data_IF_024815903962
#
_entry.id   IF_024815903962
#
_cell.length_a   1.000
_cell.length_b   1.000
_cell.length_c   1.000
_cell.angle_alpha   90.00
_cell.angle_beta   90.00
_cell.angle_gamma   90.00
#
_symmetry.space_group_name_H-M   'P 1'
#
loop_
_entity.id
_entity.type
_entity.pdbx_description
1 polymer ?
#
# COMPACT_ATOMS: atom_id res chain seq x y z
N UNK A 1 39.83 -36.14 33.91
CA UNK A 1 38.83 -35.50 33.89
C UNK A 1 38.84 -33.72 34.50
N UNK A 2 39.35 -32.83 33.48
CA UNK A 2 39.23 -30.95 33.80
C UNK A 2 37.68 -30.73 34.00
N UNK A 3 37.72 -31.01 35.46
CA UNK A 3 36.09 -30.08 35.68
C UNK A 3 36.28 -28.63 35.55
N UNK A 4 35.38 -28.34 34.67
CA UNK A 4 35.33 -26.34 34.34
C UNK A 4 34.82 -26.09 35.52
N UNK A 5 35.48 -24.74 35.19
CA UNK A 5 35.81 -23.68 36.81
C UNK A 5 34.11 -23.30 36.77
N UNK A 6 34.07 -22.64 37.90
CA UNK A 6 32.90 -21.31 38.08
C UNK A 6 32.37 -20.56 37.22
N UNK A 7 33.71 -19.77 36.71
CA UNK A 7 34.46 -18.95 36.03
C UNK A 7 33.96 -19.45 34.93
N UNK A 8 34.58 -20.63 33.98
CA UNK A 8 34.42 -20.95 32.76
C UNK A 8 32.55 -20.87 32.17
N UNK A 9 32.04 -22.23 33.58
CA UNK A 9 30.55 -21.95 33.17
C UNK A 9 29.89 -20.98 33.24
N UNK A 10 30.05 -19.26 33.86
CA UNK A 10 29.80 -18.18 34.24
C UNK A 10 30.39 -17.37 32.55
N UNK A 11 31.09 -18.02 31.98
CA UNK A 11 31.48 -17.75 30.63
C UNK A 11 31.17 -18.03 29.84
N UNK A 12 30.46 -19.69 29.94
CA UNK A 12 29.81 -20.16 28.96
C UNK A 12 28.32 -20.02 28.89
N UNK A 13 27.75 -19.77 30.24
CA UNK A 13 26.09 -18.87 30.45
C UNK A 13 26.25 -17.78 29.60
N UNK A 14 27.02 -16.76 29.80
CA UNK A 14 27.19 -15.48 29.01
C UNK A 14 27.46 -15.47 27.37
N UNK A 15 28.32 -16.40 27.02
CA UNK A 15 28.44 -17.01 25.67
C UNK A 15 27.00 -17.27 24.91
N UNK A 16 26.54 -18.05 25.27
CA UNK A 16 25.25 -18.98 25.03
C UNK A 16 23.94 -17.76 24.83
N UNK A 17 24.13 -16.80 25.98
CA UNK A 17 22.99 -15.58 26.17
C UNK A 17 23.32 -14.66 24.74
N UNK A 18 24.47 -14.21 24.33
CA UNK A 18 24.98 -13.80 23.80
C UNK A 18 24.89 -13.92 22.11
N UNK A 19 24.81 -15.43 22.21
CA UNK A 19 24.53 -15.79 21.27
C UNK A 19 22.81 -15.67 20.55
N UNK A 20 22.29 -16.32 21.50
CA UNK A 20 20.60 -15.74 21.64
C UNK A 20 20.38 -14.59 21.23
N UNK A 21 20.79 -13.17 22.14
CA UNK A 21 20.92 -11.89 22.01
C UNK A 21 21.00 -11.45 20.88
N UNK A 22 22.33 -11.90 20.22
CA UNK A 22 22.47 -11.22 18.80
C UNK A 22 21.74 -11.57 17.25
N UNK A 23 21.34 -13.24 17.68
CA UNK A 23 20.18 -13.42 16.56
C UNK A 23 18.69 -12.97 16.77
N UNK A 24 18.23 -12.95 17.98
CA UNK A 24 17.32 -12.18 18.74
C UNK A 24 17.29 -10.34 17.92
N UNK A 25 18.49 -10.14 18.18
CA UNK A 25 18.89 -8.46 17.61
C UNK A 25 18.87 -8.49 16.04
N UNK A 26 19.54 -9.50 15.48
CA UNK A 26 18.94 -9.55 13.84
C UNK A 26 17.74 -9.75 13.61
N UNK A 27 16.63 -10.64 14.37
CA UNK A 27 15.48 -10.61 13.77
C UNK A 27 14.74 -8.99 13.77
N UNK A 28 15.39 -8.58 14.75
CA UNK A 28 14.60 -7.35 15.31
C UNK A 28 14.77 -6.41 14.44
N UNK A 29 16.01 -6.35 14.01
CA UNK A 29 16.36 -5.59 13.19
C UNK A 29 15.83 -5.64 11.63
N UNK A 30 15.90 -6.52 11.22
CA UNK A 30 14.99 -7.06 9.90
C UNK A 30 13.52 -6.72 10.19
N UNK A 31 12.89 -7.36 11.23
CA UNK A 31 11.58 -6.77 11.47
C UNK A 31 11.45 -5.24 11.30
N UNK A 32 12.03 -4.56 11.74
CA UNK A 32 12.23 -2.83 11.68
C UNK A 32 12.15 -2.64 10.17
N UNK A 33 12.95 -3.43 9.76
CA UNK A 33 13.12 -2.71 7.69
C UNK A 33 11.49 -3.18 6.86
N UNK A 34 11.20 -4.28 7.79
CA UNK A 34 10.07 -4.66 6.91
C UNK A 34 8.57 -4.07 7.26
N UNK A 35 8.31 -3.07 8.62
CA UNK A 35 7.64 -2.52 9.41
C UNK A 35 7.90 -1.38 8.54
N UNK A 36 8.87 -0.60 8.36
CA UNK A 36 8.74 0.45 7.93
C UNK A 36 8.37 0.30 6.46
N UNK A 37 9.09 -0.67 5.58
CA UNK A 37 8.51 -1.13 4.21
C UNK A 37 6.62 -1.27 4.00
N UNK A 38 6.32 -2.21 5.22
CA UNK A 38 5.12 -1.95 4.87
C UNK A 38 4.16 -0.93 4.99
N UNK A 39 4.68 -0.11 6.38
CA UNK A 39 4.15 1.19 6.12
C UNK A 39 4.27 2.06 5.09
N UNK A 40 5.29 2.39 4.26
CA UNK A 40 5.84 2.96 3.13
C UNK A 40 4.90 2.47 1.91
N UNK A 41 4.43 1.34 1.64
CA UNK A 41 3.61 0.59 0.77
C UNK A 41 2.54 1.19 1.10
N UNK A 42 2.01 1.05 2.53
CA UNK A 42 0.60 1.60 2.98
C UNK A 42 0.23 2.62 2.55
N UNK A 43 1.37 3.65 2.97
CA UNK A 43 1.24 5.20 2.24
C UNK A 43 0.82 5.52 1.20
N UNK A 44 1.58 4.54 0.05
CA UNK A 44 1.56 4.79 -1.32
C UNK A 44 0.86 4.40 -2.07
N UNK A 45 -0.03 3.06 -1.11
CA UNK A 45 -1.64 2.65 -2.04
C UNK A 45 -2.46 3.76 -1.10
N UNK A 46 -2.38 4.19 -0.24
CA UNK A 46 -3.53 5.33 0.00
C UNK A 46 -3.01 6.44 -0.64
N UNK A 47 -2.10 6.71 -1.28
CA UNK A 47 -1.98 8.23 -1.88
C UNK A 47 -2.83 7.56 -3.49
N UNK A 48 -2.25 6.55 -3.62
CA UNK A 48 -3.20 6.47 -5.01
C UNK A 48 -4.88 5.86 -5.10
N UNK A 49 -5.42 5.94 -3.96
CA UNK A 49 -7.12 5.75 -3.00
C UNK A 49 -7.25 7.44 -3.68
N UNK A 50 -6.36 7.79 -3.13
CA UNK A 50 -6.94 9.12 -3.22
C UNK A 50 -6.76 9.91 -4.64
N UNK A 51 -5.41 9.53 -5.38
CA UNK A 51 -5.62 10.15 -7.18
C UNK A 51 -6.81 9.33 -7.55
N UNK A 52 -7.03 8.38 -7.11
CA UNK A 52 -7.87 7.18 -8.01
C UNK A 52 -9.23 7.78 -7.52
N UNK A 53 -9.78 8.33 -6.24
CA UNK A 53 -10.70 8.77 -6.16
C UNK A 53 -11.07 10.53 -6.85
N UNK A 54 -10.06 11.19 -6.99
CA UNK A 54 -9.64 12.46 -7.59
C UNK A 54 -10.25 12.08 -9.11
N UNK A 55 -9.69 11.21 -9.87
CA UNK A 55 -10.49 10.76 -11.06
C UNK A 55 -11.72 10.40 -11.22
N UNK A 56 -12.03 9.70 -10.21
CA UNK A 56 -13.77 9.47 -9.96
C UNK A 56 -14.59 10.64 -9.77
N UNK A 57 -14.11 11.92 -9.16
CA UNK A 57 -14.82 13.19 -8.83
C UNK A 57 -15.05 13.91 -10.30
N UNK A 58 -13.13 13.86 -11.01
CA UNK A 58 -13.12 14.42 -12.45
C UNK A 58 -14.34 13.81 -13.54
N UNK A 59 -14.27 12.46 -13.51
CA UNK A 59 -14.74 11.79 -14.77
C UNK A 59 -16.09 11.83 -14.56
N UNK A 60 -16.73 11.83 -13.31
CA UNK A 60 -18.35 12.31 -13.15
C UNK A 60 -18.95 13.38 -13.19
N UNK A 61 -17.67 14.54 -13.13
CA UNK A 61 -18.37 15.95 -13.56
C UNK A 61 -18.43 15.64 -14.95
N UNK A 62 -17.28 15.43 -15.64
CA UNK A 62 -17.28 15.28 -17.11
C UNK A 62 -18.41 14.37 -18.00
N UNK A 63 -18.40 13.46 -17.21
CA UNK A 63 -19.93 12.63 -17.45
C UNK A 63 -21.11 13.81 -17.74
N UNK A 64 -21.30 14.16 -16.45
CA UNK A 64 -22.74 15.27 -16.54
C UNK A 64 -22.39 16.38 -17.36
N UNK A 65 -21.57 16.41 -17.38
CA UNK A 65 -21.57 17.82 -19.03
C UNK A 65 -21.69 17.22 -20.05
N UNK A 66 -21.20 16.14 -20.52
CA UNK A 66 -21.51 15.25 -21.95
C UNK A 66 -23.24 14.90 -21.82
N UNK A 67 -23.53 14.50 -20.51
CA UNK A 67 -25.09 13.75 -20.95
C UNK A 67 -26.11 14.87 -20.97
N UNK A 68 -25.58 16.72 -20.32
CA UNK A 68 -26.78 17.68 -20.46
C UNK A 68 -26.06 17.84 -22.10
N UNK A 69 -25.07 18.16 -22.79
CA UNK A 69 -24.72 18.41 -24.08
C UNK A 69 -25.56 17.20 -24.93
N UNK A 70 -25.85 15.84 -24.60
CA UNK A 70 -26.68 14.85 -25.23
C UNK A 70 -28.09 15.15 -24.94
N UNK A 71 -28.38 15.58 -23.71
CA UNK A 71 -29.85 15.86 -23.71
C UNK A 71 -30.40 16.58 -24.30
N UNK A 72 -29.64 18.12 -24.32
CA UNK A 72 -29.72 19.25 -25.45
C UNK A 72 -29.99 18.93 -26.89
N UNK A 73 -28.80 18.31 -26.99
CA UNK A 73 -28.87 17.41 -28.41
C UNK A 73 -30.56 16.78 -28.80
N UNK A 74 -30.16 16.21 -27.82
CA UNK A 74 -31.69 14.92 -27.96
C UNK A 74 -33.09 15.90 -28.05
N UNK A 75 -33.31 17.18 -27.35
CA UNK A 75 -34.34 17.56 -27.62
C UNK A 75 -34.46 18.69 -28.89
N UNK A 76 -33.27 18.88 -29.35
CA UNK A 76 -33.33 19.42 -30.26
C UNK A 76 -33.73 18.61 -31.85
N UNK A 77 -33.18 17.33 -31.66
CA UNK A 77 -33.89 16.32 -32.91
C UNK A 77 -35.46 16.49 -32.67
N UNK A 78 -35.89 16.23 -31.34
CA UNK A 78 -37.20 15.89 -30.92
C UNK A 78 -38.29 17.59 -31.49
N UNK A 79 -37.38 18.29 -31.36
CA UNK A 79 -38.07 19.52 -32.18
C UNK A 79 -38.02 19.47 -33.79
N UNK A 80 -37.17 18.98 -34.37
CA UNK A 80 -37.21 18.69 -35.61
C UNK A 80 -38.24 18.23 -36.28
N UNK A 81 -38.81 17.13 -35.23
CA UNK A 81 -39.54 15.79 -35.97
C UNK A 81 -39.14 14.38 -35.85
N UNK A 82 -37.51 14.04 -35.74
CA UNK A 82 -37.11 12.72 -35.94
C UNK A 82 -38.18 12.03 -35.23
N UNK A 83 -38.77 11.24 -35.59
CA UNK A 83 -39.48 10.40 -34.94
C UNK A 83 -38.44 9.46 -34.56
N UNK A 84 -37.57 8.69 -34.95
CA UNK A 84 -36.79 7.82 -34.52
C UNK A 84 -35.98 7.90 -32.99
N UNK A 85 -35.92 9.50 -32.57
CA UNK A 85 -35.26 9.76 -31.79
C UNK A 85 -36.02 9.13 -30.55
N UNK A 86 -37.78 9.11 -30.76
CA UNK A 86 -38.23 8.31 -29.23
C UNK A 86 -37.87 7.38 -29.49
N UNK A 87 -37.68 6.21 -30.25
CA UNK A 87 -37.46 4.78 -30.33
C UNK A 87 -36.34 4.69 -29.86
N UNK A 88 -35.31 5.57 -30.08
CA UNK A 88 -34.03 5.29 -29.29
C UNK A 88 -34.66 5.05 -27.54
N UNK A 89 -34.31 6.06 -27.26
CA UNK A 89 -34.94 7.17 -25.82
C UNK A 89 -35.82 5.53 -25.15
N UNK A 90 -36.90 4.87 -25.65
CA UNK A 90 -37.88 4.35 -25.16
C UNK A 90 -37.26 2.67 -25.09
N UNK A 91 -36.40 2.35 -26.06
CA UNK A 91 -35.42 1.77 -26.66
C UNK A 91 -34.32 1.12 -25.78
N UNK A 92 -33.52 2.06 -25.44
CA UNK A 92 -32.46 1.83 -24.52
C UNK A 92 -32.52 1.37 -23.27
N UNK A 93 -32.43 0.21 -22.97
CA UNK A 93 -32.24 -0.47 -21.60
C UNK A 93 -30.59 -0.07 -20.78
N UNK A 94 -29.71 0.62 -21.45
CA UNK A 94 -28.49 1.07 -20.59
C UNK A 94 -28.05 1.69 -21.72
N UNK A 95 -26.74 2.85 -21.01
CA UNK A 95 -25.95 3.58 -21.88
C UNK A 95 -24.81 3.17 -23.47
N UNK A 96 -24.96 2.02 -23.19
CA UNK A 96 -24.31 1.13 -24.54
C UNK A 96 -25.52 0.93 -25.73
N UNK A 97 -26.40 0.53 -25.13
CA UNK A 97 -27.26 0.56 -25.82
C UNK A 97 -27.93 1.50 -26.82
N UNK A 98 -28.15 2.50 -25.74
CA UNK A 98 -28.06 3.88 -26.49
C UNK A 98 -26.92 4.26 -27.16
N UNK A 99 -26.02 4.56 -26.73
CA UNK A 99 -24.67 5.09 -27.56
C UNK A 99 -24.69 4.13 -29.26
N UNK A 100 -24.57 2.56 -29.33
CA UNK A 100 -25.15 2.01 -30.46
C UNK A 100 -26.22 2.20 -31.14
N UNK A 101 -27.25 2.36 -30.62
CA UNK A 101 -28.47 3.09 -31.57
C UNK A 101 -28.38 4.39 -31.85
N UNK A 102 -27.83 5.50 -31.15
CA UNK A 102 -27.75 6.84 -31.58
C UNK A 102 -26.86 6.82 -32.95
N UNK A 103 -25.58 6.18 -32.79
CA UNK A 103 -25.35 6.20 -34.00
C UNK A 103 -25.62 5.31 -35.30
N UNK A 104 -26.92 5.03 -35.26
CA UNK A 104 -27.72 4.58 -36.78
C UNK A 104 -28.70 6.00 -37.01
N UNK A 105 -29.10 6.41 -35.66
CA UNK A 105 -29.55 8.54 -36.63
C UNK A 105 -29.06 8.47 -37.34
N UNK A 106 -30.07 8.57 -38.74
CA UNK A 106 -29.79 9.58 -39.99
C UNK A 106 -29.30 10.96 -39.74
N UNK A 107 -29.39 11.50 -39.00
CA UNK A 107 -29.69 12.87 -38.73
C UNK A 107 -28.09 13.52 -37.42
N UNK A 108 -27.55 11.89 -37.36
CA UNK A 108 -25.97 12.50 -36.54
C UNK A 108 -24.67 13.07 -37.49
N UNK A 109 -24.69 13.67 -36.80
CA UNK A 109 -23.37 14.61 -37.32
C UNK A 109 -22.30 13.80 -36.68
N UNK A 110 -21.03 14.79 -37.23
CA UNK A 110 -19.52 14.03 -36.46
C UNK A 110 -19.35 14.69 -35.45
N UNK A 111 -19.84 15.37 -35.06
CA UNK A 111 -20.27 16.30 -33.73
C UNK A 111 -20.66 15.07 -32.49
N UNK A 112 -21.76 14.90 -32.97
CA UNK A 112 -22.61 14.32 -32.30
C UNK A 112 -21.93 12.66 -32.48
N UNK A 113 -21.51 12.13 -33.07
CA UNK A 113 -20.74 10.90 -33.00
C UNK A 113 -19.64 10.79 -31.86
N UNK A 114 -18.77 12.33 -32.15
CA UNK A 114 -17.93 12.44 -31.15
C UNK A 114 -17.81 12.74 -29.81
N UNK A 115 -19.17 13.76 -29.66
CA UNK A 115 -19.83 13.80 -28.43
C UNK A 115 -20.20 12.16 -27.75
N UNK A 116 -20.67 11.44 -27.86
CA UNK A 116 -21.34 10.18 -27.88
C UNK A 116 -19.93 9.09 -27.27
N UNK A 117 -18.66 9.21 -28.54
CA UNK A 117 -17.41 8.32 -27.89
C UNK A 117 -16.70 8.79 -26.91
N UNK A 118 -16.51 10.28 -26.30
CA UNK A 118 -16.00 11.17 -25.34
C UNK A 118 -16.95 10.36 -24.28
N UNK A 119 -18.43 10.57 -24.09
CA UNK A 119 -18.82 9.76 -23.13
C UNK A 119 -18.26 8.27 -22.54
N UNK A 120 -18.69 7.62 -23.93
CA UNK A 120 -18.15 6.07 -23.76
C UNK A 120 -16.82 6.03 -23.10
N UNK A 121 -15.91 6.70 -23.41
CA UNK A 121 -14.52 6.61 -23.11
C UNK A 121 -14.23 7.24 -21.49
N UNK A 122 -15.23 8.35 -21.32
CA UNK A 122 -14.98 9.15 -19.69
C UNK A 122 -15.69 7.97 -18.81
N UNK A 123 -16.54 6.97 -19.23
CA UNK A 123 -17.39 5.91 -18.04
C UNK A 123 -16.41 4.78 -18.37
N UNK A 124 -16.04 4.74 -19.37
CA UNK A 124 -14.64 3.39 -19.15
C UNK A 124 -13.54 3.60 -18.40
N UNK A 125 -13.23 5.17 -18.48
CA UNK A 125 -11.89 5.39 -17.48
C UNK A 125 -12.46 5.83 -16.10
N UNK A 126 -14.02 6.01 -15.85
CA UNK A 126 -14.43 6.16 -14.68
C UNK A 126 -14.57 4.63 -13.76
N UNK A 127 -14.88 3.76 -14.76
CA UNK A 127 -14.84 2.12 -13.94
C UNK A 127 -13.08 2.33 -13.54
N UNK A 128 -12.47 1.88 -14.71
CA UNK A 128 -11.49 1.71 -14.50
C UNK A 128 -10.86 2.61 -12.94
N UNK A 129 -10.87 3.24 -12.98
CA UNK A 129 -10.21 4.85 -11.49
C UNK A 129 -11.47 3.93 -10.49
N UNK A 130 -12.61 3.33 -10.48
CA UNK A 130 -12.79 3.06 -9.17
C UNK A 130 -12.61 1.44 -9.05
N UNK A 131 -12.20 0.65 -9.81
CA UNK A 131 -11.47 -0.29 -9.88
C UNK A 131 -10.09 -0.09 -8.76
N UNK A 132 -9.26 0.94 -9.76
CA UNK A 132 -8.21 1.24 -9.03
C UNK A 132 -8.46 1.49 -7.67
N UNK A 133 -9.38 2.35 -6.97
CA UNK A 133 -9.39 2.81 -5.68
C UNK A 133 -9.73 1.69 -4.87
N UNK A 134 -10.39 0.29 -5.63
CA UNK A 134 -10.75 -0.55 -4.56
C UNK A 134 -9.64 -1.10 -4.49
N UNK A 135 -9.01 -1.79 -5.53
CA UNK A 135 -7.45 -2.50 -5.47
C UNK A 135 -6.61 -1.75 -4.77
N UNK A 136 -6.27 -0.26 -4.75
CA UNK A 136 -5.10 0.06 -3.93
C UNK A 136 -5.82 0.10 -2.52
N UNK A 137 -6.95 0.32 -1.93
CA UNK A 137 -8.11 0.06 -0.39
C UNK A 137 -7.30 -1.05 -0.10
N UNK A 138 -7.37 -1.82 -0.87
CA UNK A 138 -7.13 -3.35 -0.16
C UNK A 138 -5.89 -3.41 -0.50
N UNK A 139 -4.86 -2.94 -1.05
CA UNK A 139 -3.30 -2.87 -0.67
C UNK A 139 -3.23 -2.36 0.42
N UNK A 140 -3.45 -1.09 0.99
CA UNK A 140 -3.39 -0.41 2.04
C UNK A 140 -3.99 -1.00 3.29
N UNK A 141 -5.17 -1.74 2.96
CA UNK A 141 -5.60 -2.55 4.11
C UNK A 141 -4.78 -3.43 4.41
N UNK A 142 -4.00 -4.61 3.48
CA UNK A 142 -3.15 -5.85 3.44
C UNK A 142 -1.63 -5.37 4.12
N UNK A 143 -1.19 -4.19 3.80
CA UNK A 143 -0.32 -3.62 4.02
C UNK A 143 -0.22 -3.41 5.57
N UNK A 144 -1.18 -2.27 6.54
CA UNK A 144 -1.41 -2.23 7.72
C UNK A 144 -1.43 -3.52 8.30
N UNK A 145 -2.58 -4.41 7.95
CA UNK A 145 -2.49 -5.95 8.24
C UNK A 145 -0.75 -6.22 8.65
N UNK A 146 -0.52 -6.55 7.79
CA UNK A 146 1.09 -6.96 7.46
C UNK A 146 2.16 -5.95 8.63
N UNK A 147 2.27 -4.65 9.05
CA UNK A 147 2.77 -3.76 9.98
C UNK A 147 2.44 -4.01 11.20
N UNK A 148 1.09 -4.35 11.39
CA UNK A 148 0.36 -5.10 12.77
C UNK A 148 1.15 -6.50 13.14
N UNK A 149 1.52 -7.38 11.95
CA UNK A 149 1.70 -8.65 12.24
C UNK A 149 3.48 -8.13 12.89
N UNK A 150 3.80 -8.10 11.76
CA UNK A 150 5.59 -7.53 12.20
C UNK A 150 6.03 -6.61 13.29
N UNK A 151 5.35 -5.24 14.00
CA UNK A 151 5.00 -5.41 15.12
C UNK A 151 4.43 -6.02 16.25
N UNK A 152 3.59 -6.74 15.90
CA UNK A 152 3.02 -7.69 17.20
C UNK A 152 4.49 -9.02 17.49
N UNK A 153 4.77 -9.45 16.03
CA UNK A 153 6.74 -10.34 15.96
C UNK A 153 7.04 -9.81 16.95
N UNK A 154 7.55 -8.88 16.85
CA UNK A 154 8.80 -7.96 17.38
C UNK A 154 8.57 -7.84 19.19
N UNK A 155 7.59 -7.10 19.27
CA UNK A 155 7.26 -7.33 20.63
C UNK A 155 7.70 -8.29 21.19
N UNK A 156 7.02 -9.67 20.53
CA UNK A 156 7.03 -11.04 21.05
C UNK A 156 8.40 -11.59 21.54
N UNK A 157 9.36 -10.91 20.30
CA UNK A 157 10.66 -11.06 20.23
C UNK A 157 11.46 -10.56 21.54
N UNK A 158 10.81 -9.15 21.71
CA UNK A 158 11.26 -8.47 22.62
C UNK A 158 11.24 -8.90 24.25
N UNK A 159 10.32 -9.31 24.04
CA UNK A 159 9.82 -10.24 25.34
C UNK A 159 10.61 -11.59 25.45
N UNK A 160 10.99 -11.91 24.70
CA UNK A 160 11.65 -13.29 24.64
C UNK A 160 13.59 -12.91 24.93
N UNK A 161 13.55 -11.62 24.37
CA UNK A 161 15.46 -11.06 24.82
C UNK A 161 15.16 -10.81 25.74
N UNK A 162 13.85 -10.31 26.98
CA UNK A 162 13.64 -9.96 28.27
C UNK A 162 14.20 -10.84 28.91
N UNK A 163 13.49 -11.89 29.03
CA UNK A 163 13.03 -13.47 29.92
C UNK A 163 14.60 -13.91 29.28
N UNK A 164 15.54 -13.91 28.56
CA UNK A 164 17.24 -14.27 28.28
C UNK A 164 17.93 -13.13 29.31
N UNK A 165 17.38 -12.02 29.67
CA UNK A 165 18.26 -11.17 30.54
C UNK A 165 17.95 -11.72 32.09
N UNK A 166 16.45 -11.81 32.17
CA UNK A 166 16.09 -12.20 33.26
C UNK A 166 17.18 -13.23 34.13
N UNK A 167 16.77 -14.50 32.77
CA UNK A 167 17.59 -15.84 33.42
C UNK A 167 18.86 -15.83 33.29
N UNK A 168 19.79 -15.01 33.73
CA UNK A 168 21.24 -15.16 33.63
C UNK A 168 21.08 -14.83 34.86
N UNK A 169 22.95 -15.41 35.24
CA UNK A 169 22.96 -15.56 36.65
C UNK A 169 23.57 -13.66 36.94
N UNK A 170 23.86 -13.34 38.30
CA UNK A 170 24.79 -12.37 38.02
C UNK A 170 25.61 -11.75 37.49
N UNK A 171 26.69 -12.99 37.37
CA UNK A 171 28.17 -12.71 36.69
C UNK A 171 28.00 -12.97 35.34
N UNK A 172 27.38 -13.72 35.29
CA UNK A 172 27.19 -13.60 33.54
C UNK A 172 26.18 -12.43 32.80
N UNK A 173 24.94 -12.10 33.48
CA UNK A 173 24.92 -10.90 33.14
C UNK A 173 25.85 -9.36 33.06
N UNK A 174 26.57 -9.42 34.26
CA UNK A 174 28.11 -8.35 33.80
C UNK A 174 29.12 -8.78 32.42
N UNK A 175 29.36 -10.20 32.69
CA UNK A 175 29.42 -10.76 31.60
C UNK A 175 28.87 -10.27 30.00
N UNK A 176 27.77 -10.23 29.93
CA UNK A 176 26.86 -10.20 28.69
C UNK A 176 27.44 -8.67 28.62
N UNK A 177 26.80 -7.74 29.27
CA UNK A 177 27.02 -6.19 29.40
C UNK A 177 28.67 -5.13 29.35
N UNK A 178 29.38 -6.10 29.11
CA UNK A 178 30.65 -5.74 29.08
C UNK A 178 31.04 -6.49 27.92
N UNK A 179 30.71 -7.15 26.67
CA UNK A 179 30.87 -7.91 25.38
C UNK A 179 29.82 -6.69 24.60
N UNK A 180 28.40 -6.73 25.41
CA UNK A 180 27.92 -5.49 24.40
C UNK A 180 28.48 -4.25 24.09
N UNK A 181 28.83 -3.50 26.01
CA UNK A 181 29.74 -2.56 25.68
C UNK A 181 31.07 -2.24 24.62
N UNK A 182 31.78 -3.55 24.59
CA UNK A 182 32.78 -3.48 23.99
C UNK A 182 32.70 -3.62 22.71
N UNK A 183 31.76 -3.80 22.03
CA UNK A 183 30.88 -4.40 20.24
C UNK A 183 30.42 -2.84 19.94
N UNK A 184 29.65 -2.55 21.30
CA UNK A 184 29.24 -0.81 20.65
C UNK A 184 30.59 0.27 20.07
N UNK A 185 31.48 0.10 21.09
CA UNK A 185 32.48 1.05 21.36
C UNK A 185 33.45 0.81 20.09
N UNK A 186 33.55 -0.67 19.42
CA UNK A 186 34.13 -1.33 18.23
C UNK A 186 33.34 -0.63 16.99
N UNK A 187 32.10 -0.88 17.22
CA UNK A 187 31.19 -0.23 16.02
C UNK A 187 31.44 1.62 15.73
N UNK A 188 31.19 1.70 16.84
CA UNK A 188 31.34 3.18 16.87
C UNK A 188 32.87 3.95 16.36
N UNK A 189 34.43 3.19 16.93
CA UNK A 189 35.12 3.46 16.42
C UNK A 189 35.25 2.91 14.19
N UNK A 190 34.74 2.07 14.35
CA UNK A 190 33.94 1.35 12.89
C UNK A 190 33.42 2.54 12.00
N UNK A 191 32.92 3.03 12.31
CA UNK A 191 31.79 4.36 11.62
C UNK A 191 32.67 5.39 11.51
N UNK A 192 33.23 6.10 12.69
CA UNK A 192 34.42 7.63 12.70
C UNK A 192 34.94 6.66 11.96
N UNK A 193 35.66 5.74 11.76
CA UNK A 193 37.17 5.61 10.60
C UNK A 193 36.30 5.61 9.29
N UNK A 194 35.44 4.88 8.83
CA UNK A 194 34.48 4.90 7.76
C UNK A 194 34.27 6.71 7.29
N UNK A 195 33.64 7.22 8.28
CA UNK A 195 33.66 9.03 7.99
C UNK A 195 34.73 9.34 7.76
N UNK A 196 35.94 9.05 8.25
CA UNK A 196 37.19 10.10 8.31
C UNK A 196 37.96 9.30 7.05
N UNK A 197 37.67 8.21 6.35
CA UNK A 197 38.03 7.83 4.59
C UNK A 197 37.42 7.86 3.87
N UNK A 198 35.89 8.30 4.10
CA UNK A 198 34.99 9.54 3.20
C UNK A 198 35.40 10.89 2.37
#
# INVERSE_FOLDING_TARGET
SAFASPADDKQAEANAALEKLNAYQAELDEASGNYQNALQEQLDAEAKVDEAQKQIEEKTTEIQGYQEQLGDRARDMYRSGSTTFLDVILGATSFEDFATTWNILEDMNQDDAQLVQQTKTAREELEAAKTEAEEQAKVASDKAEEAKQVADAADAKAAEMQAVYDGLSAEAAELVQQEQAAEEAAQATAAEEAIASG
#
